data_IF_709211563934
#
_entry.id   IF_709211563934
#
_cell.length_a   1.000
_cell.length_b   1.000
_cell.length_c   1.000
_cell.angle_alpha   90.00
_cell.angle_beta   90.00
_cell.angle_gamma   90.00
#
_symmetry.space_group_name_H-M   'P 1'
#
loop_
_entity.id
_entity.type
_entity.pdbx_description
1 polymer ?
#
# COMPACT_ATOMS: atom_id res chain seq x y z
N UNK A 1 26.31 0.73 25.49
CA UNK A 1 25.22 0.16 25.29
C UNK A 1 25.26 -0.31 23.74
N UNK A 2 25.77 -1.73 23.38
CA UNK A 2 25.78 -1.77 21.67
C UNK A 2 24.78 -2.14 20.92
N UNK A 3 24.94 -1.06 20.31
CA UNK A 3 23.93 -0.65 18.65
C UNK A 3 23.37 -2.04 18.21
N UNK A 4 22.54 -2.66 18.55
CA UNK A 4 22.56 -3.64 17.68
C UNK A 4 22.14 -3.46 15.73
N UNK A 5 22.36 -3.56 15.04
CA UNK A 5 22.29 -3.09 13.69
C UNK A 5 21.35 -4.10 12.95
N UNK A 6 19.90 -4.50 13.06
CA UNK A 6 18.81 -4.75 12.15
C UNK A 6 19.03 -4.95 10.55
N UNK A 7 19.70 -6.03 10.36
CA UNK A 7 19.29 -6.06 8.54
C UNK A 7 17.96 -5.76 7.75
N UNK A 8 18.10 -5.08 7.02
CA UNK A 8 16.95 -4.57 6.21
C UNK A 8 17.24 -5.33 4.82
N UNK A 9 15.82 -6.32 4.21
CA UNK A 9 16.00 -7.14 2.78
C UNK A 9 14.70 -6.32 1.96
N UNK A 10 15.05 -5.51 0.95
CA UNK A 10 13.76 -5.32 -0.02
C UNK A 10 13.76 -6.05 -1.04
N UNK A 11 13.20 -5.89 -1.56
CA UNK A 11 13.01 -5.98 -3.43
C UNK A 11 14.21 -5.42 -3.99
N UNK A 12 14.58 -5.57 -5.27
CA UNK A 12 15.16 -4.60 -6.38
C UNK A 12 14.79 -3.40 -6.27
N UNK A 13 13.50 -3.40 -6.71
CA UNK A 13 13.16 -2.27 -6.90
C UNK A 13 12.86 -1.10 -5.87
N UNK A 14 12.64 -1.44 -4.59
CA UNK A 14 13.24 -0.71 -3.06
C UNK A 14 14.12 -0.94 -3.09
N UNK A 15 15.39 -1.12 -3.27
CA UNK A 15 16.89 -1.12 -3.31
C UNK A 15 16.92 0.15 -3.91
N UNK A 16 16.77 0.18 -5.25
CA UNK A 16 16.89 1.57 -5.94
C UNK A 16 16.49 2.76 -6.04
N UNK A 17 15.15 2.78 -5.20
CA UNK A 17 14.68 3.55 -4.82
C UNK A 17 15.15 4.74 -3.57
N UNK A 18 15.69 3.24 -2.88
CA UNK A 18 16.72 4.13 -1.80
C UNK A 18 17.74 4.72 -2.63
N UNK A 19 18.37 4.15 -3.64
CA UNK A 19 19.43 4.83 -4.16
C UNK A 19 19.47 6.29 -4.59
N UNK A 20 18.29 6.41 -5.28
CA UNK A 20 17.77 7.59 -5.70
C UNK A 20 17.46 8.45 -5.12
N UNK A 21 16.96 8.42 -3.29
CA UNK A 21 16.68 8.97 -2.59
C UNK A 21 17.85 9.44 -1.94
N UNK A 22 18.78 8.78 -1.78
CA UNK A 22 20.23 9.07 -1.22
C UNK A 22 20.87 9.56 -1.72
N UNK A 23 21.27 9.76 -3.24
CA UNK A 23 21.72 10.59 -4.37
C UNK A 23 21.24 12.01 -3.71
N UNK A 24 19.58 12.17 -4.18
CA UNK A 24 19.04 13.27 -3.93
C UNK A 24 19.26 13.70 -2.69
N UNK A 25 19.31 13.47 -1.59
CA UNK A 25 19.59 13.72 -0.31
C UNK A 25 20.58 14.29 0.31
N UNK A 26 22.03 13.72 -0.75
CA UNK A 26 23.44 14.26 -0.63
C UNK A 26 23.74 15.01 -1.80
N UNK A 27 22.97 15.36 -2.80
CA UNK A 27 22.98 16.50 -3.66
C UNK A 27 23.29 17.60 -3.38
N UNK A 28 24.73 18.25 -3.36
CA UNK A 28 24.95 19.43 -2.70
C UNK A 28 25.75 19.80 -1.58
N UNK A 29 25.66 18.58 -0.94
CA UNK A 29 26.12 18.31 0.31
C UNK A 29 27.53 17.56 -0.07
N UNK A 30 29.16 18.55 0.38
CA UNK A 30 30.53 18.12 0.25
C UNK A 30 30.89 17.17 1.59
N UNK A 31 30.26 17.62 2.68
CA UNK A 31 30.56 16.74 4.01
C UNK A 31 29.61 16.46 4.90
N UNK A 32 29.85 14.95 5.48
CA UNK A 32 28.71 14.38 6.44
C UNK A 32 27.60 13.83 5.83
N UNK A 33 27.86 13.47 4.47
CA UNK A 33 26.77 12.97 3.51
C UNK A 33 26.50 11.19 4.06
N UNK A 34 24.78 11.25 4.09
CA UNK A 34 24.00 10.46 4.52
C UNK A 34 24.38 9.08 3.80
N UNK A 35 24.24 7.89 4.61
CA UNK A 35 24.59 6.29 3.96
C UNK A 35 23.24 6.03 3.72
N UNK A 36 23.26 5.34 3.03
CA UNK A 36 21.80 4.46 2.30
C UNK A 36 21.06 4.17 3.54
N UNK A 37 21.50 3.35 5.03
CA UNK A 37 21.28 3.11 6.17
C UNK A 37 20.66 3.67 6.98
N UNK A 38 21.56 5.06 7.18
CA UNK A 38 20.79 5.92 8.08
C UNK A 38 19.73 6.97 7.31
N UNK A 39 19.65 7.21 5.91
CA UNK A 39 18.40 7.09 5.34
C UNK A 39 17.65 6.19 5.25
N UNK A 40 17.44 5.27 5.13
CA UNK A 40 15.95 4.45 5.34
C UNK A 40 15.75 4.17 6.56
N UNK A 41 16.84 4.38 7.47
CA UNK A 41 16.27 4.12 8.59
C UNK A 41 15.65 5.52 9.40
N UNK A 42 16.05 6.63 9.34
CA UNK A 42 15.16 8.17 9.05
C UNK A 42 14.06 7.97 8.42
N UNK A 43 14.27 7.57 7.32
CA UNK A 43 12.31 7.48 6.52
C UNK A 43 11.70 6.35 7.01
N UNK A 44 11.66 5.10 7.76
CA UNK A 44 11.18 4.29 8.29
C UNK A 44 10.75 5.16 10.12
N UNK A 45 11.41 5.39 10.32
CA UNK A 45 11.29 5.98 12.26
C UNK A 45 10.45 7.51 11.38
N UNK A 46 10.23 8.37 10.58
CA UNK A 46 9.53 9.22 9.99
C UNK A 46 8.33 9.23 9.50
N UNK A 47 8.57 7.84 8.79
CA UNK A 47 6.62 7.58 8.20
C UNK A 47 5.98 6.90 9.68
N UNK A 48 6.57 6.51 10.48
CA UNK A 48 6.11 5.52 11.04
C UNK A 48 5.39 6.87 12.30
N UNK A 49 6.19 7.98 12.34
CA UNK A 49 5.19 9.07 13.90
C UNK A 49 4.50 9.96 12.58
N UNK A 50 4.93 10.44 11.27
CA UNK A 50 4.38 10.91 10.67
C UNK A 50 3.33 10.83 9.83
N UNK A 51 3.42 9.55 9.07
CA UNK A 51 2.21 9.38 7.78
C UNK A 51 1.84 7.78 7.92
N UNK A 52 1.99 6.76 8.87
CA UNK A 52 1.48 5.78 9.51
C UNK A 52 0.07 5.56 9.17
N UNK A 53 -0.87 6.01 10.19
CA UNK A 53 -1.74 6.16 10.88
C UNK A 53 -2.95 6.83 8.95
N UNK A 54 -1.89 7.93 8.76
CA UNK A 54 -3.20 8.19 7.48
C UNK A 54 -2.86 7.37 6.22
N UNK A 55 -1.42 6.44 6.24
CA UNK A 55 -1.44 5.57 4.85
C UNK A 55 -1.90 3.98 5.21
N UNK A 56 -2.33 3.85 6.42
CA UNK A 56 -2.49 2.68 7.11
C UNK A 56 -3.92 1.92 6.33
N UNK A 57 -4.83 2.29 5.61
CA UNK A 57 -5.95 1.80 5.00
C UNK A 57 -5.82 1.58 3.75
N UNK A 58 -5.01 2.59 3.22
CA UNK A 58 -4.29 2.57 1.95
C UNK A 58 -3.38 1.28 1.62
N UNK A 59 -2.20 1.18 2.91
CA UNK A 59 -1.47 0.16 2.80
C UNK A 59 -2.32 -1.50 2.84
N UNK A 60 -3.50 -1.39 3.42
CA UNK A 60 -4.23 -2.25 3.98
C UNK A 60 -5.10 -3.13 2.17
N UNK A 61 -5.72 -1.74 1.43
CA UNK A 61 -6.27 -1.88 0.21
C UNK A 61 -5.60 -2.56 -0.65
N UNK A 62 -4.26 -1.91 -1.02
CA UNK A 62 -2.97 -2.16 -1.98
C UNK A 62 -2.30 -4.05 -1.62
N UNK A 63 -2.54 -4.18 -0.59
CA UNK A 63 -2.34 -5.64 -0.10
C UNK A 63 -3.49 -6.62 0.54
N UNK A 64 -4.95 -6.44 0.05
CA UNK A 64 -5.58 -6.92 0.32
C UNK A 64 -5.85 -8.20 -0.39
N UNK A 65 -5.58 -9.11 0.04
CA UNK A 65 -6.05 -10.72 -0.85
C UNK A 65 -7.70 -11.15 -0.72
N UNK A 66 -8.48 -11.01 -1.26
CA UNK A 66 -9.47 -11.06 -1.23
C UNK A 66 -9.95 -12.84 -1.28
N UNK A 67 -9.29 -13.72 -1.53
CA UNK A 67 -9.11 -15.22 -1.22
C UNK A 67 -8.53 -15.71 -0.04
N UNK A 68 -7.72 -14.85 0.52
CA UNK A 68 -6.57 -15.41 1.80
C UNK A 68 -7.91 -14.71 2.29
N UNK A 69 -8.57 -13.58 2.52
CA UNK A 69 -9.84 -13.20 3.21
C UNK A 69 -10.87 -14.00 3.43
N UNK A 70 -11.22 -14.55 2.70
CA UNK A 70 -12.51 -15.33 2.02
C UNK A 70 -12.32 -16.79 3.12
N UNK A 71 -11.17 -17.62 2.75
CA UNK A 71 -10.45 -18.67 3.99
C UNK A 71 -10.52 -18.35 4.98
N UNK A 72 -10.12 -17.07 5.68
CA UNK A 72 -10.02 -17.45 7.31
C UNK A 72 -11.44 -16.53 7.70
N UNK A 73 -12.19 -15.83 7.08
CA UNK A 73 -13.92 -16.15 7.05
C UNK A 73 -14.49 -17.18 7.29
N UNK A 74 -13.88 -18.24 6.10
CA UNK A 74 -15.01 -19.60 6.28
C UNK A 74 -14.40 -20.28 7.76
N UNK A 75 -12.50 -20.49 7.72
CA UNK A 75 -12.39 -20.95 9.03
C UNK A 75 -12.69 -20.28 10.21
N UNK A 76 -13.16 -19.11 10.81
CA UNK A 76 -13.51 -18.51 11.84
C UNK A 76 -15.21 -18.71 11.82
N UNK A 77 -16.20 -18.84 10.60
CA UNK A 77 -17.58 -19.44 10.53
C UNK A 77 -17.54 -21.23 10.96
N UNK A 78 -16.23 -21.67 10.57
CA UNK A 78 -16.30 -23.46 10.88
C UNK A 78 -16.03 -23.42 12.41
N UNK A 79 -15.03 -22.31 13.17
CA UNK A 79 -14.95 -22.75 14.69
C UNK A 79 -15.57 -22.35 15.30
N UNK A 80 -16.56 -21.21 14.63
CA UNK A 80 -17.81 -20.92 16.00
C UNK A 80 -19.29 -21.49 15.95
N UNK A 81 -19.66 -22.64 15.12
CA UNK A 81 -20.05 -23.82 14.77
C UNK A 81 -19.68 -25.39 15.04
N UNK A 82 -18.32 -25.07 15.57
CA UNK A 82 -17.98 -26.34 16.05
C UNK A 82 -18.12 -25.68 18.00
N UNK A 83 -17.92 -24.69 18.31
CA UNK A 83 -17.68 -24.05 19.40
C UNK A 83 -19.46 -23.95 19.79
N UNK A 84 -20.02 -24.32 19.45
CA UNK A 84 -21.77 -24.46 19.61
C UNK A 84 -22.60 -23.35 19.33
N UNK A 85 -21.62 -22.24 18.31
CA UNK A 85 -22.52 -20.73 17.84
C UNK A 85 -22.62 -20.87 16.44
N UNK A 86 -24.04 -21.00 16.18
CA UNK A 86 -24.57 -21.94 14.65
C UNK A 86 -25.17 -20.23 13.99
N UNK A 87 -24.50 -19.01 15.02
CA UNK A 87 -25.61 -17.88 14.33
C UNK A 87 -24.09 -16.90 13.71
N UNK A 88 -23.31 -17.02 12.99
CA UNK A 88 -22.48 -16.41 12.70
C UNK A 88 -23.11 -15.16 11.47
N UNK A 89 -22.93 -13.97 11.87
CA UNK A 89 -22.80 -13.39 11.03
C UNK A 89 -22.21 -13.10 9.91
N UNK A 90 -22.05 -14.20 8.64
CA UNK A 90 -21.38 -13.96 7.46
C UNK A 90 -21.31 -13.00 6.64
N UNK A 91 -22.46 -12.26 6.92
CA UNK A 91 -23.02 -10.92 6.15
C UNK A 91 -22.23 -9.78 6.41
N UNK A 92 -21.72 -9.66 7.85
CA UNK A 92 -20.67 -8.65 8.59
C UNK A 92 -19.10 -8.75 7.82
N UNK A 93 -19.06 -10.19 8.35
CA UNK A 93 -17.75 -10.66 8.17
C UNK A 93 -16.86 -10.51 6.35
N UNK A 94 -18.19 -10.61 5.89
CA UNK A 94 -17.99 -10.51 4.11
C UNK A 94 -17.94 -9.17 3.78
N UNK A 95 -18.81 -8.41 4.78
CA UNK A 95 -18.56 -6.80 4.18
C UNK A 95 -17.34 -6.21 3.68
N UNK A 96 -16.21 -6.64 4.03
CA UNK A 96 -14.78 -5.88 3.64
C UNK A 96 -14.64 -6.07 1.52
N UNK A 97 -15.24 -8.28 1.33
CA UNK A 97 -14.55 -7.96 0.21
C UNK A 97 -16.49 -7.61 -0.91
N UNK A 98 -17.41 -7.22 -0.01
CA UNK A 98 -18.82 -6.88 -0.80
C UNK A 98 -18.84 -5.43 -1.50
N UNK A 99 -17.85 -4.78 -0.28
CA UNK A 99 -18.00 -3.05 -0.95
C UNK A 99 -17.46 -2.89 -1.84
N UNK A 100 -16.82 -3.65 -2.19
CA UNK A 100 -14.82 -3.13 -3.43
C UNK A 100 -15.64 -3.59 -4.52
N UNK A 101 -16.51 -4.07 -5.20
CA UNK A 101 -17.39 -4.07 -6.32
C UNK A 101 -18.27 -3.49 -7.18
N UNK A 102 -17.67 -1.88 -6.97
CA UNK A 102 -18.45 -1.30 -7.91
C UNK A 102 -17.41 -0.58 -8.75
N UNK A 103 -17.74 -1.88 -10.23
CA UNK A 103 -17.60 -1.26 -10.93
C UNK A 103 -18.04 -0.37 -11.76
N UNK A 104 -17.11 1.33 -11.51
CA UNK A 104 -17.47 2.04 -12.41
C UNK A 104 -17.35 2.35 -13.78
N UNK A 105 -18.64 2.12 -14.49
CA UNK A 105 -18.60 2.51 -16.42
C UNK A 105 -18.10 3.05 -16.27
N UNK A 106 -16.92 3.20 -17.46
CA UNK A 106 -15.97 4.05 -17.83
C UNK A 106 -16.83 5.26 -18.67
N UNK A 107 -16.46 6.35 -18.03
CA UNK A 107 -17.07 7.59 -18.98
C UNK A 107 -16.52 7.33 -20.21
N UNK A 108 -17.43 7.10 -21.35
CA UNK A 108 -16.97 7.70 -23.02
C UNK A 108 -16.62 8.67 -22.60
N UNK A 109 -15.29 9.60 -22.85
CA UNK A 109 -14.83 10.37 -23.70
C UNK A 109 -15.17 10.71 -25.29
N UNK A 110 -16.13 11.80 -25.40
CA UNK A 110 -17.08 12.02 -26.55
C UNK A 110 -15.73 12.89 -27.10
N UNK A 111 -15.09 11.95 -28.01
CA UNK A 111 -13.77 12.69 -29.00
C UNK A 111 -15.16 13.85 -29.52
N UNK A 112 -15.26 15.31 -30.07
CA UNK A 112 -15.53 16.32 -30.59
C UNK A 112 -14.28 16.31 -31.40
N UNK A 113 -14.42 15.57 -32.44
CA UNK A 113 -13.70 15.65 -33.65
C UNK A 113 -14.33 16.84 -35.11
N UNK A 114 -13.53 17.77 -35.58
CA UNK A 114 -13.77 18.18 -36.15
C UNK A 114 -14.29 20.09 -36.20
N UNK A 115 -13.42 20.85 -36.21
CA UNK A 115 -13.74 21.64 -36.89
C UNK A 115 -12.38 22.16 -37.20
N UNK A 116 -12.24 22.36 -38.86
CA UNK A 116 -10.57 23.21 -39.34
C UNK A 116 -11.33 23.95 -40.05
N UNK A 117 -10.65 25.20 -39.70
CA UNK A 117 -11.16 26.67 -40.52
C UNK A 117 -10.46 26.40 -41.72
N UNK A 118 -11.22 26.51 -42.77
CA UNK A 118 -10.08 26.90 -44.06
C UNK A 118 -10.01 27.85 -43.85
N UNK A 119 -8.96 28.41 -44.93
CA UNK A 119 -8.84 29.98 -45.12
C UNK A 119 -9.55 30.72 -45.81
N UNK A 120 -9.31 32.41 -45.97
CA UNK A 120 -8.14 32.36 -46.86
C UNK A 120 -7.19 33.49 -46.40
#
# INVERSE_FOLDING_TARGET
METKIAKFTGTTETEQAADRMVQAVNDGFSGGRVTKHEMVSWAILYFEKHCFLDCMERIRQDHFDQVAYLESVLREAKKARKEGQPNVDLGALLSPITKGTRVEKPKARQLKLSEVPEGP
#
